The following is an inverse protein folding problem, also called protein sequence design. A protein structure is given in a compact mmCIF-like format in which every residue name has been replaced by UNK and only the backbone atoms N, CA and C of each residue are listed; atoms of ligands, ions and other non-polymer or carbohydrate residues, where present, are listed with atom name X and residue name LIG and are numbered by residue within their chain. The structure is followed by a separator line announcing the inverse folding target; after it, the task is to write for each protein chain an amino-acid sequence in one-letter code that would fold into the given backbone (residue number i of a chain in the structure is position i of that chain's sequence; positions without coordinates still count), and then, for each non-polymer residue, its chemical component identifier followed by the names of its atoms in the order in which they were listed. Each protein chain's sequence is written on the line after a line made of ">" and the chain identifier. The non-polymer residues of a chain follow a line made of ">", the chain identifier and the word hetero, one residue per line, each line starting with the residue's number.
data_IF_477166194775
#
_entry.id   IF_477166194775
#
_cell.length_a   1.000
_cell.length_b   1.000
_cell.length_c   1.000
_cell.angle_alpha   90.00
_cell.angle_beta   90.00
_cell.angle_gamma   90.00
#
_symmetry.space_group_name_H-M   'P 1'
#
loop_
_entity.id
_entity.type
_entity.pdbx_description
1 polymer ?
#
# COMPACT_ATOMS: atom_id res chain seq x y z
N UNK A 1 28.38 39.81 20.67
CA UNK A 1 27.15 39.55 19.76
C UNK A 1 28.18 38.41 19.29
N UNK A 2 27.80 36.92 19.68
CA UNK A 2 28.30 36.05 19.22
C UNK A 2 27.39 35.71 18.24
N UNK A 3 28.12 35.34 16.40
CA UNK A 3 27.24 34.83 15.57
C UNK A 3 27.33 33.03 15.57
N UNK A 4 25.77 32.77 15.80
CA UNK A 4 25.49 31.39 15.59
C UNK A 4 25.88 30.83 14.54
N UNK A 5 26.85 30.18 13.95
CA UNK A 5 27.17 29.09 12.55
C UNK A 5 25.54 28.29 12.52
N UNK A 6 24.82 28.72 11.67
CA UNK A 6 23.51 28.05 11.25
C UNK A 6 24.35 26.61 10.86
N UNK A 7 23.96 25.37 10.63
CA UNK A 7 24.63 24.22 10.09
C UNK A 7 24.60 24.11 8.88
N UNK A 8 25.52 24.24 8.00
CA UNK A 8 25.91 23.77 6.61
C UNK A 8 25.91 22.37 6.51
N UNK A 9 24.45 21.89 6.59
CA UNK A 9 24.19 19.73 5.78
C UNK A 9 24.99 20.55 4.52
N UNK A 10 25.80 19.66 4.35
CA UNK A 10 26.69 19.29 3.15
C UNK A 10 25.62 18.45 2.22
N UNK A 11 25.56 18.74 1.16
CA UNK A 11 23.95 18.53 -0.12
C UNK A 11 24.47 16.83 -0.27
N UNK A 12 25.85 16.20 0.03
CA UNK A 12 25.53 15.10 0.12
C UNK A 12 25.16 14.30 1.41
N UNK A 13 25.01 14.72 2.46
CA UNK A 13 23.88 14.52 3.71
C UNK A 13 22.36 14.12 3.27
N UNK A 14 22.11 15.35 2.69
CA UNK A 14 20.84 15.87 2.29
C UNK A 14 20.47 15.05 1.19
N UNK A 15 21.08 14.54 0.14
CA UNK A 15 21.52 13.48 -0.80
C UNK A 15 21.07 12.10 -0.67
N UNK A 16 21.91 11.46 0.78
CA UNK A 16 22.30 10.47 1.74
C UNK A 16 20.94 9.79 1.96
N UNK A 17 20.36 11.05 2.70
CA UNK A 17 19.22 11.20 3.99
C UNK A 17 17.52 10.74 2.84
N UNK A 18 17.98 11.18 1.95
CA UNK A 18 16.77 11.16 0.74
C UNK A 18 16.99 10.21 -0.10
N UNK A 19 18.04 9.36 -0.80
CA UNK A 19 17.82 8.27 -0.80
C UNK A 19 18.24 7.27 0.34
N UNK A 20 18.23 7.32 1.23
CA UNK A 20 17.85 6.32 2.39
C UNK A 20 15.76 6.37 2.41
N UNK A 21 15.25 7.29 2.62
CA UNK A 21 13.83 7.48 2.57
C UNK A 21 13.43 6.70 1.20
N UNK A 22 13.82 6.90 -0.01
CA UNK A 22 13.65 6.33 -1.05
C UNK A 22 13.79 5.21 -1.57
N UNK A 23 14.99 4.93 -1.06
CA UNK A 23 15.21 3.41 -0.41
C UNK A 23 14.32 2.65 0.35
N UNK A 24 13.98 3.23 1.53
CA UNK A 24 12.59 2.38 2.16
C UNK A 24 11.28 2.50 1.98
N UNK A 25 11.04 3.74 1.47
CA UNK A 25 10.04 4.19 0.56
C UNK A 25 9.87 2.38 -0.75
N UNK A 26 11.34 2.39 -1.82
CA UNK A 26 11.05 1.30 -2.31
C UNK A 26 10.83 -0.14 -1.73
N UNK A 27 11.42 -0.28 -0.67
CA UNK A 27 11.17 -1.51 -0.42
C UNK A 27 9.81 -1.81 0.37
N UNK A 28 8.94 -0.47 0.87
CA UNK A 28 7.88 -0.81 1.22
C UNK A 28 6.86 -1.45 -0.06
N UNK A 29 7.18 -0.61 -1.24
CA UNK A 29 6.32 -1.11 -2.25
C UNK A 29 7.01 -2.77 -2.68
N UNK A 30 8.52 -2.40 -2.71
CA UNK A 30 8.56 -3.86 -3.23
C UNK A 30 8.26 -5.19 -2.21
N UNK A 31 7.83 -4.98 -0.61
CA UNK A 31 7.57 -5.79 0.01
C UNK A 31 5.53 -5.97 -0.46
N UNK A 32 5.15 -4.78 -0.43
CA UNK A 32 4.27 -4.78 -0.66
C UNK A 32 3.17 -5.77 -2.16
N UNK A 33 4.63 -5.65 -2.83
CA UNK A 33 4.45 -6.20 -4.44
C UNK A 33 4.94 -8.11 -4.56
N UNK A 34 5.92 -7.95 -3.61
CA UNK A 34 6.73 -9.28 -3.32
C UNK A 34 5.61 -9.93 -2.15
N UNK A 35 4.70 -9.58 -1.14
CA UNK A 35 3.27 -9.43 -0.51
C UNK A 35 2.33 -9.88 -1.30
N UNK A 36 2.36 -9.49 -3.36
CA UNK A 36 0.54 -10.09 -4.02
C UNK A 36 1.52 -10.55 -5.07
N UNK A 37 2.58 -10.58 -5.75
CA UNK A 37 3.00 -11.41 -6.81
C UNK A 37 4.58 -12.46 -6.38
N UNK A 38 4.96 -12.35 -5.01
CA UNK A 38 5.25 -13.60 -4.85
C UNK A 38 4.93 -14.28 -3.47
N UNK A 39 3.53 -14.12 -3.16
CA UNK A 39 2.99 -15.56 -2.70
C UNK A 39 2.72 -16.30 -3.36
N UNK A 40 4.14 -17.32 -3.46
CA UNK A 40 3.90 -18.41 -3.42
C UNK A 40 2.87 -19.60 -3.19
N UNK A 41 2.07 -19.79 -3.87
CA UNK A 41 0.66 -20.28 -3.76
C UNK A 41 -0.71 -20.77 -2.74
N UNK A 42 0.20 -19.73 -1.55
CA UNK A 42 -0.74 -19.44 -0.54
C UNK A 42 -1.52 -18.69 -0.35
N UNK A 43 -2.72 -18.70 -0.60
CA UNK A 43 -3.88 -17.76 -0.91
C UNK A 43 -4.52 -17.47 -2.54
N UNK A 44 -3.78 -17.47 -3.25
CA UNK A 44 -3.85 -17.52 -4.29
C UNK A 44 -5.17 -18.75 -4.76
N UNK A 45 -6.34 -18.17 -5.58
CA UNK A 45 -7.64 -18.63 -5.27
C UNK A 45 -7.51 -18.60 -7.08
N UNK A 46 -7.11 -18.51 -7.90
CA UNK A 46 -7.47 -18.15 -9.63
C UNK A 46 -5.54 -18.41 -10.47
N UNK A 47 -5.67 -18.59 -11.33
CA UNK A 47 -4.53 -18.63 -12.43
C UNK A 47 -4.96 -18.18 -13.44
N UNK A 48 -4.09 -17.38 -14.06
CA UNK A 48 -3.76 -16.99 -15.42
C UNK A 48 -2.34 -17.68 -16.10
N UNK A 49 -2.43 -17.46 -17.57
CA UNK A 49 -1.20 -18.18 -17.92
C UNK A 49 -0.66 -17.07 -19.34
N UNK A 50 0.49 -17.17 -19.72
CA UNK A 50 0.53 -16.61 -20.40
C UNK A 50 0.95 -17.16 -21.91
N UNK A 51 1.61 -16.56 -23.24
CA UNK A 51 1.28 -17.16 -24.38
C UNK A 51 2.73 -17.98 -24.42
N UNK A 52 3.61 -18.20 -24.07
CA UNK A 52 4.91 -18.70 -23.49
C UNK A 52 4.26 -19.92 -22.42
N UNK A 53 3.39 -20.24 -21.54
CA UNK A 53 2.90 -21.04 -20.60
C UNK A 53 3.33 -20.72 -19.47
N UNK A 54 3.63 -19.41 -18.92
CA UNK A 54 4.21 -19.23 -17.70
C UNK A 54 2.41 -19.16 -16.88
N UNK A 55 2.29 -19.58 -16.21
CA UNK A 55 1.44 -19.24 -14.91
C UNK A 55 1.52 -18.77 -13.75
N UNK A 56 0.91 -17.53 -13.42
CA UNK A 56 0.59 -16.65 -12.61
C UNK A 56 -0.56 -17.04 -11.64
N UNK A 57 0.05 -17.44 -10.61
CA UNK A 57 -0.88 -17.40 -9.31
C UNK A 57 -1.34 -15.99 -9.05
N UNK A 58 -2.94 -16.08 -9.23
CA UNK A 58 -3.23 -14.73 -8.87
C UNK A 58 -4.72 -14.88 -7.38
N UNK A 59 -4.86 -13.88 -6.91
CA UNK A 59 -6.38 -13.20 -6.16
C UNK A 59 -6.94 -13.17 -6.87
N UNK A 60 -8.35 -13.75 -7.16
CA UNK A 60 -9.29 -12.78 -8.28
C UNK A 60 -10.05 -12.09 -7.28
N UNK A 61 -10.30 -11.96 -6.34
CA UNK A 61 -11.19 -10.73 -5.28
C UNK A 61 -10.34 -9.50 -5.66
N UNK A 62 -8.80 -9.23 -5.49
CA UNK A 62 -8.13 -8.10 -5.72
C UNK A 62 -8.34 -7.87 -7.02
N UNK A 63 -8.33 -8.57 -7.95
CA UNK A 63 -8.48 -8.41 -9.61
C UNK A 63 -10.28 -7.24 -10.24
N UNK A 64 -11.09 -8.51 -8.82
CA UNK A 64 -12.37 -8.18 -9.79
C UNK A 64 -12.40 -6.55 -8.70
N UNK A 65 -11.72 -6.68 -7.72
CA UNK A 65 -11.89 -4.90 -7.32
C UNK A 65 -11.29 -4.25 -8.32
N UNK A 66 -10.07 -4.04 -8.46
CA UNK A 66 -9.28 -3.54 -9.16
C UNK A 66 -10.04 -3.19 -10.69
N UNK A 67 -11.00 -3.90 -11.14
CA UNK A 67 -11.66 -3.71 -12.08
C UNK A 67 -13.21 -3.36 -11.70
N UNK A 68 -13.20 -2.63 -10.95
CA UNK A 68 -14.84 -2.10 -10.17
C UNK A 68 -15.91 -3.31 -10.19
N UNK A 69 -15.09 -4.65 -10.11
CA UNK A 69 -16.26 -5.84 -9.60
C UNK A 69 -16.77 -6.57 -11.17
N UNK A 70 -16.06 -5.69 -12.52
CA UNK A 70 -16.50 -6.19 -13.85
C UNK A 70 -15.93 -7.62 -13.62
N UNK A 71 -17.22 -8.91 -13.89
CA UNK A 71 -16.31 -10.15 -14.59
C UNK A 71 -16.22 -9.80 -15.83
N UNK A 72 -16.96 -9.12 -16.66
CA UNK A 72 -16.50 -9.22 -18.08
C UNK A 72 -15.03 -9.00 -18.58
N UNK A 73 -15.04 -7.08 -18.07
CA UNK A 73 -13.23 -6.88 -18.09
C UNK A 73 -12.37 -7.73 -17.65
N UNK A 74 -12.19 -8.75 -16.52
CA UNK A 74 -11.84 -9.93 -15.69
C UNK A 74 -11.65 -10.63 -16.91
N UNK A 75 -12.30 -11.36 -17.76
CA UNK A 75 -12.30 -12.40 -18.66
C UNK A 75 -11.67 -12.02 -19.91
N UNK A 76 -12.14 -10.28 -20.23
CA UNK A 76 -11.45 -9.95 -21.48
C UNK A 76 -9.89 -10.09 -21.09
N UNK A 77 -9.04 -9.85 -20.03
CA UNK A 77 -8.03 -9.68 -19.27
C UNK A 77 -7.15 -10.48 -19.19
N UNK A 78 -8.01 -11.85 -18.90
CA UNK A 78 -7.24 -13.31 -18.68
C UNK A 78 -7.53 -13.40 -20.63
N UNK A 79 -8.30 -13.39 -21.17
CA UNK A 79 -8.34 -13.47 -22.42
C UNK A 79 -6.66 -13.04 -23.30
N UNK A 80 -6.79 -11.54 -22.99
CA UNK A 80 -5.76 -11.21 -23.36
C UNK A 80 -4.28 -11.72 -22.84
N UNK A 81 -4.23 -11.94 -21.43
CA UNK A 81 -2.59 -12.55 -21.17
C UNK A 81 -2.50 -13.70 -21.56
N UNK A 82 -3.40 -14.39 -22.38
CA UNK A 82 -3.17 -15.57 -22.92
C UNK A 82 -2.53 -15.54 -24.14
N UNK A 83 -2.57 -14.49 -24.75
CA UNK A 83 -1.86 -13.71 -25.86
C UNK A 83 -0.39 -13.02 -25.82
N UNK A 84 -0.22 -12.64 -24.48
CA UNK A 84 1.22 -12.10 -24.45
C UNK A 84 1.91 -12.54 -23.47
N UNK A 85 3.05 -12.53 -23.56
CA UNK A 85 4.46 -12.62 -23.26
C UNK A 85 4.04 -12.79 -21.44
N UNK A 86 5.16 -14.02 -21.09
CA UNK A 86 5.45 -13.75 -19.06
C UNK A 86 5.74 -11.99 -19.07
N UNK A 87 6.43 -11.40 -19.71
CA UNK A 87 6.75 -10.23 -19.19
C UNK A 87 5.89 -9.03 -18.89
N UNK A 88 5.08 -9.10 -20.04
CA UNK A 88 3.83 -8.19 -20.47
C UNK A 88 3.00 -8.50 -19.57
N UNK A 89 2.14 -9.66 -19.14
CA UNK A 89 1.77 -10.28 -17.98
C UNK A 89 2.13 -9.66 -16.71
N UNK A 90 3.25 -9.76 -16.71
CA UNK A 90 3.85 -9.26 -15.59
C UNK A 90 3.63 -7.82 -15.17
N UNK A 91 3.95 -7.03 -15.77
CA UNK A 91 3.71 -6.16 -16.35
C UNK A 91 2.37 -5.34 -15.42
N UNK A 92 1.71 -6.01 -16.49
CA UNK A 92 0.16 -5.69 -15.83
C UNK A 92 0.04 -6.00 -14.78
N UNK A 93 0.01 -7.20 -14.28
CA UNK A 93 0.02 -7.76 -13.05
C UNK A 93 0.61 -6.82 -12.03
N UNK A 94 2.11 -6.39 -12.21
CA UNK A 94 2.94 -5.13 -11.12
C UNK A 94 1.61 -4.12 -10.83
N UNK A 95 1.43 -3.61 -12.03
CA UNK A 95 0.51 -2.45 -12.07
C UNK A 95 -1.24 -2.67 -11.67
N UNK A 96 -1.62 -3.76 -11.74
CA UNK A 96 -2.45 -3.77 -10.98
C UNK A 96 -2.81 -4.04 -9.18
N UNK A 97 -1.66 -4.35 -9.32
CA UNK A 97 -1.67 -4.75 -7.38
C UNK A 97 -0.80 -3.79 -6.76
N UNK A 98 -0.04 -3.11 -7.88
CA UNK A 98 0.78 -1.61 -7.24
C UNK A 98 -0.33 -0.69 -7.50
N UNK A 99 -0.50 -0.24 -8.69
CA UNK A 99 -0.78 1.22 -8.81
C UNK A 99 0.75 2.13 -9.62
N UNK A 100 1.85 0.69 -9.70
CA UNK A 100 2.79 2.07 -10.44
C UNK A 100 3.32 0.56 -11.33
N UNK A 101 3.68 1.30 -12.39
CA UNK A 101 4.41 0.51 -13.98
C UNK A 101 5.58 0.21 -13.88
N UNK A 102 6.56 0.14 -12.93
CA UNK A 102 7.91 -0.04 -12.29
C UNK A 102 8.19 0.00 -11.38
N UNK A 103 8.53 -0.71 -10.02
CA UNK A 103 9.04 0.32 -8.75
C UNK A 103 10.68 0.33 -9.56
N UNK A 104 11.17 -1.17 -10.06
CA UNK A 104 12.78 -1.12 -9.80
C UNK A 104 13.16 0.32 -10.56
N UNK A 105 12.47 0.92 -11.39
CA UNK A 105 13.39 1.98 -12.14
C UNK A 105 12.59 3.53 -11.53
N UNK A 106 11.69 3.21 -10.62
CA UNK A 106 11.88 4.14 -9.88
C UNK A 106 12.99 4.70 -9.14
N UNK A 107 13.92 4.03 -8.78
CA UNK A 107 14.77 3.75 -8.12
C UNK A 107 15.93 4.52 -9.32
N UNK A 108 15.81 3.62 -10.72
CA UNK A 108 16.89 4.14 -11.45
C UNK A 108 16.49 5.96 -11.96
N UNK A 109 15.28 6.27 -11.90
CA UNK A 109 14.36 7.36 -12.41
C UNK A 109 14.81 8.59 -11.57
N UNK A 110 15.45 8.07 -9.92
CA UNK A 110 16.23 9.57 -9.87
C UNK A 110 17.38 9.79 -10.09
N UNK A 111 18.04 8.45 -11.08
CA UNK A 111 19.42 8.75 -12.47
C UNK A 111 19.46 8.88 -13.53
N UNK A 112 18.03 8.40 -13.80
CA UNK A 112 17.61 9.05 -15.19
C UNK A 112 16.73 9.17 -15.87
N UNK A 113 16.55 10.04 -17.25
CA UNK A 113 15.25 11.28 -17.69
C UNK A 113 14.02 10.53 -17.83
N UNK A 114 12.44 11.49 -17.81
CA UNK A 114 11.50 11.80 -17.54
C UNK A 114 10.78 10.81 -18.94
N UNK A 115 11.67 10.87 -19.88
CA UNK A 115 11.05 9.77 -21.45
C UNK A 115 10.73 8.06 -21.33
N UNK A 116 11.54 8.04 -20.22
CA UNK A 116 11.10 6.29 -20.17
C UNK A 116 9.65 6.19 -19.27
N UNK A 117 9.56 7.22 -18.26
CA UNK A 117 7.81 6.80 -18.28
C UNK A 117 7.01 7.01 -18.72
N UNK A 118 6.59 7.98 -19.71
CA UNK A 118 5.76 7.95 -21.05
C UNK A 118 5.60 6.66 -21.70
N UNK A 119 6.67 6.06 -22.53
CA UNK A 119 6.77 4.79 -22.76
C UNK A 119 6.26 3.47 -22.06
N UNK A 120 6.27 3.50 -21.14
CA UNK A 120 5.70 3.09 -20.14
C UNK A 120 4.26 2.84 -20.00
N UNK A 121 3.84 4.18 -19.39
CA UNK A 121 2.46 4.82 -19.55
C UNK A 121 1.75 4.62 -20.40
N UNK A 122 2.16 4.44 -21.68
CA UNK A 122 1.89 4.71 -23.30
C UNK A 122 1.51 2.53 -23.07
N UNK A 123 2.48 2.31 -22.32
CA UNK A 123 2.74 0.44 -22.84
C UNK A 123 1.11 -0.37 -22.15
N UNK A 124 0.84 0.72 -20.83
CA UNK A 124 -0.13 0.16 -19.96
C UNK A 124 -1.48 0.79 -20.45
N UNK A 125 -1.41 1.67 -21.09
CA UNK A 125 -2.45 2.63 -22.11
C UNK A 125 -3.07 1.66 -22.81
N UNK A 126 -2.12 1.15 -23.83
CA UNK A 126 -2.62 0.10 -24.93
C UNK A 126 -2.95 -1.01 -24.59
N UNK A 127 -2.25 -1.64 -23.18
CA UNK A 127 -2.78 -3.19 -22.96
C UNK A 127 -4.08 -2.87 -22.10
N UNK A 128 -4.56 -2.01 -21.74
CA UNK A 128 -5.63 -1.81 -20.87
C UNK A 128 -6.85 -1.37 -21.66
N UNK A 129 -6.43 -0.57 -22.68
CA UNK A 129 -7.73 0.13 -24.01
C UNK A 129 -8.06 -1.32 -24.75
N UNK A 130 -7.19 -2.57 -24.84
CA UNK A 130 -7.57 -3.78 -25.48
C UNK A 130 -8.43 -4.41 -25.19
N UNK A 131 -8.65 -4.00 -23.31
CA UNK A 131 -9.77 -4.99 -22.43
C UNK A 131 -10.95 -4.03 -22.38
N UNK A 132 -10.78 -2.41 -23.40
CA UNK A 132 -12.01 -1.49 -22.81
C UNK A 132 -11.94 -0.74 -21.78
N UNK A 133 -10.67 -0.64 -20.76
CA UNK A 133 -10.43 0.22 -20.29
C UNK A 133 -9.64 1.44 -20.38
N UNK A 134 -10.38 2.81 -20.12
CA UNK A 134 -9.62 3.91 -20.80
C UNK A 134 -8.76 4.58 -19.75
N UNK A 135 -8.03 5.75 -20.09
CA UNK A 135 -6.90 7.03 -19.51
C UNK A 135 -7.33 7.13 -18.20
N UNK A 136 -9.16 7.01 -18.16
CA UNK A 136 -9.35 8.01 -16.87
C UNK A 136 -9.22 6.70 -15.37
N UNK A 137 -9.86 5.53 -16.02
CA UNK A 137 -9.05 4.25 -15.07
C UNK A 137 -8.24 4.05 -14.43
N UNK A 138 -7.25 3.92 -15.90
CA UNK A 138 -5.90 4.41 -15.33
C UNK A 138 -5.00 5.23 -14.33
N UNK A 139 -5.86 6.35 -14.26
CA UNK A 139 -5.44 7.63 -13.49
C UNK A 139 -6.51 7.27 -12.50
N UNK A 140 -7.34 6.70 -12.39
CA UNK A 140 -7.97 6.08 -10.66
C UNK A 140 -7.44 5.31 -10.12
N UNK A 141 -6.49 4.48 -11.09
CA UNK A 141 -6.43 3.33 -10.11
C UNK A 141 -4.32 3.48 -9.88
N UNK A 142 -3.72 4.59 -10.12
CA UNK A 142 -2.83 4.81 -10.34
C UNK A 142 -2.51 4.91 -8.83
N UNK A 143 -1.47 4.50 -8.26
CA UNK A 143 -0.85 4.53 -6.87
C UNK A 143 -1.40 4.29 -5.50
N UNK A 144 -0.85 4.58 -4.59
CA UNK A 144 -1.08 4.13 -3.33
C UNK A 144 -2.89 4.68 -3.35
N UNK A 145 -3.43 5.97 -3.60
CA UNK A 145 -4.82 6.67 -3.73
C UNK A 145 -5.11 5.28 -3.91
N UNK A 146 -4.95 4.94 -5.34
CA UNK A 146 -6.13 4.62 -5.93
C UNK A 146 -6.18 2.86 -5.27
N UNK A 147 -4.61 2.21 -5.07
CA UNK A 147 -5.26 1.11 -4.10
C UNK A 147 -6.00 1.40 -2.89
N UNK A 148 -5.74 2.07 -2.55
CA UNK A 148 -6.67 2.57 -0.97
C UNK A 148 -8.36 2.49 -1.35
N UNK A 149 -8.13 3.51 -2.73
CA UNK A 149 -9.85 3.29 -2.59
C UNK A 149 -10.44 2.01 -2.89
N UNK A 150 -9.81 1.36 -3.45
CA UNK A 150 -10.03 -0.19 -3.78
C UNK A 150 -10.06 -1.02 -2.92
N UNK A 151 -9.67 -0.91 -2.44
CA UNK A 151 -9.52 -1.73 -0.67
C UNK A 151 -10.83 -0.84 0.11
N UNK A 152 -10.77 0.35 0.31
CA UNK A 152 -12.18 0.96 0.70
C UNK A 152 -13.39 -0.02 0.64
N UNK A 153 -13.43 0.22 -0.62
CA UNK A 153 -14.55 -0.78 -1.40
C UNK A 153 -14.68 -1.94 -0.87
N UNK A 154 -13.80 -3.07 -0.74
CA UNK A 154 -13.54 -3.56 -0.39
C UNK A 154 -14.43 -4.34 1.03
N UNK A 155 -13.52 -3.29 1.83
CA UNK A 155 -14.27 -3.54 3.11
C UNK A 155 -16.00 -3.16 3.26
N UNK A 156 -16.08 -2.43 2.57
CA UNK A 156 -17.61 -2.38 3.02
C UNK A 156 -17.89 -3.42 1.83
N UNK A 157 -17.59 -4.47 0.95
CA UNK A 157 -18.62 -5.78 0.81
C UNK A 157 -18.67 -6.86 1.72
N UNK A 158 -19.31 -7.08 2.55
CA UNK A 158 -19.61 -8.37 3.48
C UNK A 158 -19.53 -9.18 2.62
N UNK A 159 -20.35 -9.77 1.41
CA UNK A 159 -20.40 -10.68 0.93
C UNK A 159 -19.33 -11.25 0.46
N UNK A 160 -18.33 -10.66 0.56
CA UNK A 160 -17.30 -11.58 -0.14
C UNK A 160 -15.95 -12.15 1.41
N UNK A 161 -16.39 -11.27 2.29
CA UNK A 161 -15.94 -11.69 3.88
C UNK A 161 -15.63 -13.04 3.84
N UNK A 162 -14.66 -13.42 4.19
CA UNK A 162 -14.42 -15.20 4.13
C UNK A 162 -13.61 -15.97 5.47
N UNK A 163 -13.87 -14.41 6.68
CA UNK A 163 -13.13 -14.77 7.97
C UNK A 163 -13.95 -14.00 8.94
N UNK A 164 -13.79 -14.41 10.01
CA UNK A 164 -14.29 -14.01 11.52
C UNK A 164 -13.31 -13.82 12.65
N UNK A 165 -13.24 -12.29 12.91
CA UNK A 165 -12.18 -12.27 14.17
C UNK A 165 -13.54 -12.10 15.24
N UNK A 166 -13.79 -13.25 16.70
CA UNK A 166 -14.36 -12.95 17.59
C UNK A 166 -13.52 -12.50 19.05
N UNK A 167 -13.96 -10.71 19.00
CA UNK A 167 -13.40 -9.72 20.27
C UNK A 167 -14.56 -9.12 21.22
N UNK A 168 -14.40 -9.78 22.15
CA UNK A 168 -15.61 -9.78 23.21
C UNK A 168 -16.68 -10.24 22.98
N UNK A 169 -16.83 -11.44 22.27
CA UNK A 169 -18.37 -12.23 21.94
C UNK A 169 -18.85 -11.43 21.22
N UNK A 170 -17.89 -10.36 20.29
CA UNK A 170 -18.66 -10.25 19.35
C UNK A 170 -17.90 -10.64 17.82
N UNK A 171 -18.63 -10.77 17.01
CA UNK A 171 -18.26 -11.35 15.33
C UNK A 171 -17.64 -9.72 14.59
N UNK A 172 -16.62 -9.57 13.82
CA UNK A 172 -15.68 -8.76 12.99
C UNK A 172 -15.69 -9.55 11.90
N UNK A 173 -16.39 -9.76 10.56
CA UNK A 173 -16.26 -10.05 9.66
C UNK A 173 -15.03 -9.29 9.02
N UNK A 174 -14.18 -9.99 7.77
CA UNK A 174 -12.95 -9.40 7.39
C UNK A 174 -12.90 -10.87 6.36
N UNK A 175 -11.74 -10.39 4.97
CA UNK A 175 -11.15 -11.01 4.11
C UNK A 175 -9.67 -11.70 4.79
N UNK A 176 -9.89 -12.94 5.08
CA UNK A 176 -8.41 -13.48 5.20
C UNK A 176 -6.87 -13.00 4.43
N UNK A 177 -7.27 -12.38 2.94
CA UNK A 177 -6.20 -11.87 2.27
C UNK A 177 -5.81 -10.98 3.00
N UNK A 178 -6.53 -10.22 3.66
CA UNK A 178 -6.13 -8.69 4.31
C UNK A 178 -5.72 -8.61 5.65
N UNK A 179 -5.97 -9.55 6.12
CA UNK A 179 -5.02 -9.53 7.63
C UNK A 179 -3.97 -10.91 6.91
N UNK A 180 -3.65 -11.75 5.95
CA UNK A 180 -2.68 -12.57 5.44
C UNK A 180 -1.63 -11.50 5.01
N UNK A 181 -1.93 -9.97 4.36
CA UNK A 181 -0.99 -9.49 3.68
C UNK A 181 -0.36 -8.34 5.01
N UNK A 182 -1.51 -8.10 5.79
CA UNK A 182 -0.94 -6.88 6.80
C UNK A 182 0.08 -7.28 8.00
N UNK A 183 -0.55 -8.34 8.63
CA UNK A 183 -0.32 -9.23 9.82
C UNK A 183 0.45 -10.63 9.88
N UNK A 184 1.68 -10.42 10.07
CA UNK A 184 2.56 -11.96 10.09
C UNK A 184 2.15 -12.83 11.31
N UNK A 185 1.48 -12.08 11.98
CA UNK A 185 0.75 -12.95 13.15
C UNK A 185 -0.18 -13.92 12.41
N UNK A 186 -1.05 -13.34 11.15
CA UNK A 186 -2.63 -14.17 10.64
C UNK A 186 -1.55 -14.73 9.74
N UNK A 187 -0.68 -14.24 8.98
CA UNK A 187 -0.07 -14.96 7.87
C UNK A 187 0.35 -16.37 8.75
N UNK A 188 1.06 -16.44 9.49
CA UNK A 188 2.20 -17.48 10.56
C UNK A 188 0.82 -18.33 10.93
N UNK A 189 -0.39 -18.02 11.36
CA UNK A 189 -1.23 -18.81 11.51
C UNK A 189 -2.13 -19.29 10.54
N UNK A 190 -2.37 -18.43 8.90
CA UNK A 190 -3.04 -19.46 8.44
C UNK A 190 -1.54 -20.33 7.48
N UNK A 191 -0.84 -20.09 7.59
CA UNK A 191 0.38 -21.27 7.34
C UNK A 191 0.40 -22.30 7.62
N UNK A 192 0.37 -22.38 9.45
CA UNK A 192 0.97 -23.87 10.24
C UNK A 192 -0.51 -23.91 10.44
N UNK A 193 -1.53 -23.39 10.80
CA UNK A 193 -2.89 -24.25 11.37
C UNK A 193 -3.65 -24.36 10.51
N UNK A 194 -4.06 -25.61 10.24
CA UNK A 194 -4.81 -26.01 9.33
C UNK A 194 -6.74 -26.11 10.25
N UNK A 195 -7.05 -24.91 10.46
CA UNK A 195 -8.07 -25.16 11.18
C UNK A 195 -9.07 -24.84 9.92
N UNK A 196 -9.86 -25.20 10.13
CA UNK A 196 -11.30 -25.03 8.96
C UNK A 196 -12.32 -24.28 9.16
N UNK A 197 -12.34 -23.57 11.06
CA UNK A 197 -13.36 -22.79 11.68
C UNK A 197 -13.69 -21.58 11.10
N UNK A 198 -12.84 -20.93 9.61
CA UNK A 198 -12.69 -19.67 9.00
C UNK A 198 -13.15 -18.63 10.33
N UNK A 199 -12.83 -18.95 11.43
CA UNK A 199 -12.94 -17.76 12.69
C UNK A 199 -11.33 -18.40 13.36
N UNK A 200 -11.25 -17.02 14.37
CA UNK A 200 -10.29 -16.97 15.52
C UNK A 200 -11.23 -16.14 16.67
N UNK A 201 -10.46 -16.58 17.88
CA UNK A 201 -10.84 -15.17 19.21
C UNK A 201 -9.71 -14.68 19.09
N UNK A 202 -10.38 -13.49 18.96
CA UNK A 202 -8.95 -12.17 19.82
C UNK A 202 -8.27 -12.71 21.11
N UNK A 203 -7.17 -12.47 21.32
CA UNK A 203 -6.56 -12.83 22.77
C UNK A 203 -6.03 -11.52 23.37
N UNK A 204 -6.14 -10.16 22.63
CA UNK A 204 -5.22 -9.32 22.56
C UNK A 204 -5.56 -8.32 23.92
N UNK A 205 -6.92 -8.39 24.72
CA UNK A 205 -6.74 -7.82 25.49
C UNK A 205 -7.81 -6.60 25.13
N UNK A 206 -7.85 -6.04 24.12
CA UNK A 206 -8.49 -4.87 23.46
C UNK A 206 -9.64 -4.95 23.47
N UNK A 207 -10.74 -3.82 23.68
CA UNK A 207 -12.14 -3.67 23.06
C UNK A 207 -12.17 -4.60 22.06
N UNK A 208 -13.91 -4.71 21.74
CA UNK A 208 -14.10 -4.80 20.04
C UNK A 208 -14.26 -3.72 19.29
N UNK A 209 -14.35 -2.92 19.97
CA UNK A 209 -13.82 -1.12 18.74
C UNK A 209 -12.67 -0.75 18.32
N UNK A 210 -11.85 -0.94 19.91
CA UNK A 210 -10.29 -1.29 19.09
C UNK A 210 -9.63 -2.19 17.95
N UNK A 211 -10.34 -3.54 18.12
CA UNK A 211 -9.99 -4.21 16.94
C UNK A 211 -11.31 -4.04 15.59
N UNK A 212 -11.92 -3.51 15.86
CA UNK A 212 -12.48 -3.02 14.68
C UNK A 212 -11.97 -1.46 13.95
N UNK A 213 -11.34 -0.58 14.87
CA UNK A 213 -10.11 0.30 14.38
C UNK A 213 -9.14 -0.24 13.29
N UNK A 214 -8.40 -1.44 14.52
CA UNK A 214 -7.38 -2.05 13.71
C UNK A 214 -7.75 -2.95 12.18
N UNK A 215 -8.59 -3.14 11.89
CA UNK A 215 -9.58 -4.14 11.17
C UNK A 215 -9.83 -2.68 9.82
N UNK A 216 -10.50 -1.38 10.29
CA UNK A 216 -10.83 -0.39 9.36
C UNK A 216 -9.18 0.01 8.66
N UNK A 217 -8.18 0.17 9.80
CA UNK A 217 -6.71 0.76 9.29
C UNK A 217 -5.79 -0.18 8.41
N UNK A 218 -6.14 -1.33 8.72
CA UNK A 218 -5.67 -2.31 7.23
C UNK A 218 -6.31 -2.11 5.82
N UNK A 219 -7.71 -1.86 5.67
CA UNK A 219 -8.38 -1.45 4.19
C UNK A 219 -7.88 0.02 3.98
N UNK A 220 -7.42 0.91 4.81
CA UNK A 220 -7.82 2.29 4.60
C UNK A 220 -6.56 2.79 4.57
N UNK A 221 -5.42 2.58 5.70
CA UNK A 221 -3.86 2.91 5.86
C UNK A 221 -4.33 3.91 6.71
N UNK A 222 -5.28 4.55 7.07
CA UNK A 222 -5.58 5.77 8.35
C UNK A 222 -7.13 4.87 8.97
N UNK A 223 -7.02 5.92 10.04
CA UNK A 223 -8.06 5.91 10.63
C UNK A 223 -9.33 6.38 10.64
N UNK A 224 -10.43 6.32 11.22
CA UNK A 224 -11.35 6.42 11.09
C UNK A 224 -11.68 7.83 11.80
N UNK A 225 -12.41 8.68 11.26
CA UNK A 225 -12.59 10.21 11.39
C UNK A 225 -12.78 10.15 12.86
N UNK A 226 -13.87 9.64 13.50
CA UNK A 226 -14.40 10.01 14.99
C UNK A 226 -13.13 9.20 15.96
N UNK A 227 -12.24 8.26 15.39
CA UNK A 227 -11.51 7.84 16.40
C UNK A 227 -10.00 8.39 16.46
N UNK A 228 -9.60 9.20 15.66
CA UNK A 228 -8.52 10.14 15.36
C UNK A 228 -8.91 11.23 16.95
N UNK A 229 -10.23 11.59 16.93
CA UNK A 229 -10.34 12.27 17.81
C UNK A 229 -10.32 11.89 19.29
N UNK A 230 -10.15 10.32 19.76
CA UNK A 230 -9.85 10.22 20.84
C UNK A 230 -8.43 9.43 21.07
N UNK A 231 -7.16 9.41 20.73
CA UNK A 231 -6.18 9.35 20.85
C UNK A 231 -5.81 8.15 20.83
N UNK A 232 -6.54 7.63 19.83
CA UNK A 232 -6.02 5.75 19.88
C UNK A 232 -4.54 5.84 19.44
N UNK A 233 -4.01 6.74 19.60
CA UNK A 233 -2.21 6.53 19.21
C UNK A 233 -1.99 5.09 19.96
N UNK A 234 -1.68 5.26 21.40
CA UNK A 234 -1.00 4.65 22.44
C UNK A 234 -1.82 3.07 22.31
N UNK A 235 -2.95 2.82 22.30
CA UNK A 235 -3.56 1.56 22.06
C UNK A 235 -3.23 0.86 20.78
N UNK A 236 -3.08 1.83 19.79
CA UNK A 236 -2.56 1.02 18.40
C UNK A 236 -1.18 0.63 18.71
N UNK A 237 -0.50 1.24 18.84
CA UNK A 237 0.91 1.05 19.05
C UNK A 237 1.59 -0.38 19.86
N UNK A 238 0.69 -1.02 20.83
CA UNK A 238 0.11 -2.36 21.24
C UNK A 238 -0.01 -3.37 20.42
N UNK A 239 -1.43 -3.02 19.32
CA UNK A 239 -1.99 -3.48 18.34
C UNK A 239 -0.92 -3.99 17.57
N UNK A 240 0.10 -2.47 16.99
CA UNK A 240 1.02 -3.58 15.80
C UNK A 240 1.89 -3.96 16.17
N UNK A 241 1.99 -4.30 17.58
CA UNK A 241 3.29 -4.98 17.99
C UNK A 241 2.50 -5.95 18.43
N UNK A 242 1.63 -6.19 18.74
CA UNK A 242 0.90 -7.84 18.85
C UNK A 242 0.46 -8.11 17.93
N UNK A 243 -0.47 -7.80 17.06
CA UNK A 243 -0.84 -8.87 15.69
C UNK A 243 0.94 -8.66 14.33
N UNK A 244 1.81 -7.97 14.89
CA UNK A 244 2.96 -7.70 14.23
C UNK A 244 2.20 -6.99 12.44
N UNK A 245 2.15 -6.30 12.84
CA UNK A 245 1.88 -5.18 11.27
C UNK A 245 2.75 -5.55 10.68
N UNK A 246 2.69 -5.51 9.34
CA UNK A 246 4.23 -5.25 8.44
C UNK A 246 4.38 -3.13 8.81
N UNK A 247 5.68 -3.23 9.15
CA UNK A 247 6.17 -1.84 9.17
C UNK A 247 5.73 -0.93 8.02
N UNK A 248 5.25 -1.59 6.89
CA UNK A 248 5.44 -0.70 5.79
C UNK A 248 4.33 0.14 5.77
N UNK A 249 3.68 0.99 6.48
CA UNK A 249 2.72 1.58 6.42
C UNK A 249 3.82 2.77 6.45
N UNK A 250 3.34 3.88 4.91
CA UNK A 250 3.79 5.34 5.44
C UNK A 250 3.52 5.93 6.53
N UNK A 251 2.44 5.75 7.14
CA UNK A 251 2.13 6.03 8.59
C UNK A 251 3.03 5.92 9.71
N UNK A 252 4.03 4.58 9.37
CA UNK A 252 5.02 4.39 10.57
C UNK A 252 6.23 5.38 10.21
N UNK A 253 6.16 5.86 9.02
CA UNK A 253 7.45 6.72 8.70
C UNK A 253 7.37 8.15 8.60
N UNK A 254 5.56 8.16 8.66
CA UNK A 254 5.12 9.46 9.15
C UNK A 254 5.02 9.81 10.84
N UNK A 255 4.82 8.69 11.38
CA UNK A 255 4.86 8.55 13.20
C UNK A 255 6.12 8.51 13.90
N UNK A 256 7.32 7.74 13.05
CA UNK A 256 8.72 7.71 13.31
C UNK A 256 9.15 9.87 13.41
N UNK A 257 8.62 9.80 12.41
CA UNK A 257 9.27 11.72 11.84
C UNK A 257 8.60 12.23 12.81
N UNK A 258 7.47 12.79 13.18
CA UNK A 258 6.20 13.68 13.49
C UNK A 258 6.21 13.34 15.11
N UNK A 259 6.89 12.13 15.55
CA UNK A 259 7.26 11.71 17.54
C UNK A 259 8.52 12.50 17.24
N UNK A 260 9.19 12.89 16.60
CA UNK A 260 10.44 13.51 16.60
C UNK A 260 10.29 14.82 16.85
N UNK A 261 8.93 15.55 16.50
CA UNK A 261 8.88 17.16 16.63
C UNK A 261 7.97 17.81 18.18
N UNK A 262 7.47 16.63 18.54
CA UNK A 262 6.74 17.36 19.86
C UNK A 262 7.95 17.15 21.02
N UNK A 263 8.87 16.77 20.96
CA UNK A 263 9.58 17.46 22.24
C UNK A 263 10.77 18.02 22.36
N UNK A 264 10.58 19.57 21.39
CA UNK A 264 11.25 20.91 21.55
C UNK A 264 10.49 21.86 21.56
N UNK A 265 8.92 21.67 22.18
CA UNK A 265 8.30 22.77 23.15
C UNK A 265 9.08 23.32 24.12
N UNK A 266 9.98 24.16 23.41
CA UNK A 266 10.44 25.15 24.60
C UNK A 266 12.06 25.84 24.45
N UNK A 267 13.02 26.22 23.14
CA UNK A 267 13.82 27.27 23.02
C UNK A 267 13.40 27.64 21.59
N UNK A 268 12.72 28.72 21.23
CA UNK A 268 12.50 29.39 19.85
C UNK A 268 14.10 29.34 19.52
N UNK A 269 14.64 28.66 18.37
CA UNK A 269 15.57 28.38 17.70
C UNK A 269 14.82 28.80 16.20
N UNK A 270 15.59 29.60 15.61
CA UNK A 270 14.93 30.40 14.59
C UNK A 270 16.23 29.26 13.63
N UNK A 271 15.00 28.00 12.98
CA UNK A 271 15.76 27.09 11.91
C UNK A 271 15.03 27.07 10.67
N UNK A 272 15.13 26.56 9.59
CA UNK A 272 14.52 27.25 8.24
C UNK A 272 13.35 26.46 8.06
N UNK A 273 12.49 27.56 7.74
CA UNK A 273 10.70 27.02 7.23
C UNK A 273 10.72 26.53 6.16
N UNK A 274 10.52 25.35 6.33
CA UNK A 274 9.68 24.34 5.44
C UNK A 274 8.20 25.00 5.37
N UNK A 275 7.97 25.84 4.69
CA UNK A 275 6.86 26.33 4.26
C UNK A 275 5.75 25.39 2.61
N UNK A 276 5.15 24.04 3.19
CA UNK A 276 4.63 23.85 2.29
C UNK A 276 3.45 24.18 2.03
N UNK A 277 3.16 25.47 1.11
CA UNK A 277 2.23 26.04 0.68
C UNK A 277 1.27 24.71 0.02
N UNK A 278 -0.04 24.31 0.35
CA UNK A 278 -0.64 23.69 -0.21
C UNK A 278 -1.41 25.21 -1.45
N UNK A 279 -0.99 24.29 -2.69
CA UNK A 279 -1.28 25.20 -3.97
C UNK A 279 -2.45 24.41 -4.52
N UNK A 280 -3.40 24.85 -4.85
CA UNK A 280 -4.25 24.08 -5.28
C UNK A 280 -4.29 23.09 -6.59
N UNK A 281 -5.10 22.03 -6.40
CA UNK A 281 -5.36 21.33 -7.87
C UNK A 281 -4.14 20.91 -8.56
N UNK A 282 -3.25 20.24 -8.37
CA UNK A 282 -2.78 18.94 -8.89
C UNK A 282 -1.19 18.62 -8.44
N UNK A 283 -1.47 17.15 -7.89
CA UNK A 283 -0.94 16.08 -7.30
C UNK A 283 0.46 16.08 -7.51
N UNK A 284 1.10 16.65 -6.14
CA UNK A 284 2.95 16.36 -5.60
C UNK A 284 3.14 17.35 -5.09
N UNK A 285 3.95 17.63 -4.43
CA UNK A 285 4.17 18.85 -3.21
C UNK A 285 5.55 19.16 -4.21
N UNK A 286 6.02 20.18 -4.83
CA UNK A 286 7.14 21.23 -5.40
C UNK A 286 7.89 21.59 -4.12
N UNK A 287 9.01 20.74 -4.15
CA UNK A 287 10.11 21.54 -2.73
C UNK A 287 10.62 22.31 -3.85
N UNK A 288 10.72 23.60 -3.75
CA UNK A 288 11.06 24.96 -3.99
C UNK A 288 12.65 25.26 -2.88
N UNK A 289 13.77 25.14 -3.54
CA UNK A 289 15.31 25.74 -2.80
C UNK A 289 14.93 26.75 -3.47
N UNK A 290 15.26 27.66 -2.15
CA UNK A 290 15.74 29.09 -2.42
C UNK A 290 17.54 28.92 -1.91
N UNK A 291 18.39 29.34 -2.28
CA UNK A 291 19.89 29.73 -2.35
C UNK A 291 19.81 31.07 -1.40
#
# INVERSE_FOLDING_TARGET
>A
MNDVNIFDLNQNQITNEFVAILTRVYSINQDMNNLLLNLNDNFSDYQIQSNDGFKFNIHKLILLTRFDNNESILQKFIDICSQKSKEEVQFALNFIYSGFYDLQRIYQKFIQKQQQEQEQEQKIEELFNEIGLDSNWIKSKKGRKGIIKDLSKLYQQNETKDFTIIAEEKEIKVHKLMLFIRSELFKGMFLNVQDSSNQVHDYSEKSFETIQQLIYFLYHDDFDEKEKEKGFSEEFSDLKDYYQLNQNSIIDLLLEKWGFWQEESGKEISKPFFMIKNYSKRDFPLIIFFS
#
